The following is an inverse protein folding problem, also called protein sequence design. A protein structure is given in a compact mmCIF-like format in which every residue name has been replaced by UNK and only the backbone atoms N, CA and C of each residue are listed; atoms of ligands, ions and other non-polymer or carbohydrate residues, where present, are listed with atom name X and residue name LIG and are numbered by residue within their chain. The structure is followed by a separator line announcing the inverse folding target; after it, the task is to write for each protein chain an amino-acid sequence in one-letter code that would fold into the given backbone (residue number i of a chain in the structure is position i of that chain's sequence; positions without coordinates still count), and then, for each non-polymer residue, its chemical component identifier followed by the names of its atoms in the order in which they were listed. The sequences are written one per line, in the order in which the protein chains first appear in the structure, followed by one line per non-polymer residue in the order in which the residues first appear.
data_IF_455116715961
#
_entry.id   IF_455116715961
#
_cell.length_a   1.000
_cell.length_b   1.000
_cell.length_c   1.000
_cell.angle_alpha   90.00
_cell.angle_beta   90.00
_cell.angle_gamma   90.00
#
_symmetry.space_group_name_H-M   'P 1'
#
loop_
_entity.id
_entity.type
_entity.pdbx_description
1 polymer ?
#
# COMPACT_ATOMS: atom_id res chain seq x y z
N UNK A 1 4.69 -20.02 1.94
CA UNK A 1 3.83 -18.62 1.98
C UNK A 1 3.70 -17.38 1.84
N UNK A 2 4.02 -16.67 0.67
CA UNK A 2 3.90 -15.11 0.39
C UNK A 2 2.97 -14.43 0.81
N UNK A 3 3.65 -12.98 1.74
CA UNK A 3 2.95 -11.99 2.18
C UNK A 3 4.19 -10.98 1.21
N UNK A 4 2.62 -9.61 1.11
CA UNK A 4 3.43 -8.46 0.32
C UNK A 4 2.85 -7.30 1.54
N UNK A 5 3.70 -6.70 1.73
CA UNK A 5 4.30 -5.45 2.43
C UNK A 5 3.20 -4.40 1.90
N UNK A 6 2.79 -3.39 1.79
CA UNK A 6 2.79 -2.00 1.39
C UNK A 6 3.14 -1.19 2.25
N UNK A 7 4.45 -0.18 2.47
CA UNK A 7 4.14 1.14 2.64
C UNK A 7 3.25 2.00 3.01
N UNK A 8 2.70 2.66 3.92
CA UNK A 8 1.67 3.93 3.51
C UNK A 8 2.48 5.08 4.32
N UNK A 9 2.36 5.95 3.26
CA UNK A 9 2.82 7.45 3.95
C UNK A 9 1.29 8.48 3.66
N UNK A 10 1.52 9.79 4.31
CA UNK A 10 0.40 10.57 3.85
C UNK A 10 0.86 11.18 2.57
N UNK A 11 -0.48 11.41 1.48
CA UNK A 11 0.19 12.53 -0.03
C UNK A 11 0.28 13.40 0.56
N UNK A 12 0.97 14.39 0.47
CA UNK A 12 1.44 15.97 -0.03
C UNK A 12 -0.14 16.69 0.12
N UNK A 13 -0.86 16.24 -0.93
CA UNK A 13 -2.30 16.64 -1.09
C UNK A 13 -3.53 16.08 -0.80
N UNK A 14 -2.97 15.51 0.84
CA UNK A 14 -4.21 14.67 1.51
C UNK A 14 -4.55 13.34 1.37
N UNK A 15 -5.04 12.37 2.18
CA UNK A 15 -5.15 11.11 1.51
C UNK A 15 -3.83 10.21 1.90
N UNK A 16 -3.88 9.22 1.30
CA UNK A 16 -2.66 8.01 1.65
C UNK A 16 -2.28 7.43 0.17
N UNK A 17 -0.56 7.29 0.34
CA UNK A 17 -0.17 6.95 -0.60
C UNK A 17 0.57 5.11 -0.48
N UNK A 18 -0.18 3.76 -0.78
CA UNK A 18 0.43 2.55 -0.53
C UNK A 18 1.14 2.48 -1.41
N UNK A 19 2.70 1.86 -1.03
CA UNK A 19 3.57 1.26 -1.78
C UNK A 19 3.81 -0.19 -1.80
N UNK A 20 3.99 -1.32 -2.51
CA UNK A 20 4.33 -2.18 -2.55
C UNK A 20 6.07 -2.36 -2.33
N UNK A 21 6.35 -2.96 -1.13
CA UNK A 21 7.90 -3.53 -1.78
C UNK A 21 8.45 -4.73 -2.10
N UNK A 22 9.59 -4.78 -2.62
CA UNK A 22 9.92 -5.69 -3.46
C UNK A 22 8.98 -6.02 -5.21
N UNK A 23 8.19 -5.16 -5.58
CA UNK A 23 7.18 -5.19 -6.45
C UNK A 23 6.81 -3.96 -7.02
N UNK A 24 6.47 -3.72 -7.95
CA UNK A 24 6.30 -2.06 -8.46
C UNK A 24 4.47 -2.16 -8.29
N UNK A 25 4.17 -1.95 -7.06
CA UNK A 25 2.68 -1.73 -7.45
C UNK A 25 2.78 -0.60 -6.30
N UNK A 26 1.82 0.38 -6.65
CA UNK A 26 1.08 1.61 -6.16
C UNK A 26 -0.14 2.06 -6.19
N UNK A 27 -0.46 2.41 -5.01
CA UNK A 27 -2.38 2.54 -5.38
C UNK A 27 -2.09 4.04 -3.91
N UNK A 28 -3.45 5.26 -4.29
CA UNK A 28 -3.56 6.09 -3.39
C UNK A 28 -5.38 6.14 -2.95
N UNK A 29 -5.41 6.28 -1.98
CA UNK A 29 -6.80 6.57 -1.26
C UNK A 29 -7.37 7.83 -0.72
N UNK A 30 -8.28 8.22 -0.78
CA UNK A 30 -8.65 9.49 0.36
C UNK A 30 -9.01 9.20 1.36
N UNK A 31 -9.19 8.20 1.71
CA UNK A 31 -9.13 7.86 3.46
C UNK A 31 -8.24 6.37 3.60
N UNK A 32 -8.28 6.22 4.85
CA UNK A 32 -7.91 4.76 5.62
C UNK A 32 -9.12 3.66 5.30
N UNK A 33 -10.14 4.04 5.02
CA UNK A 33 -11.54 3.13 4.58
C UNK A 33 -11.10 2.58 3.74
N UNK A 34 -11.08 3.12 2.56
CA UNK A 34 -11.07 2.80 1.23
C UNK A 34 -9.65 2.45 0.60
N UNK A 35 -8.34 2.81 1.07
CA UNK A 35 -6.98 2.34 1.04
C UNK A 35 -6.92 0.34 0.76
N UNK A 36 -7.50 0.02 1.59
CA UNK A 36 -7.25 -1.64 1.85
C UNK A 36 -8.26 -2.13 0.22
N UNK A 37 -9.01 -1.73 -0.47
CA UNK A 37 -9.71 -1.84 -1.30
C UNK A 37 -9.05 -1.56 -2.57
N UNK A 38 -8.42 -0.59 -2.37
CA UNK A 38 -7.33 -0.41 -3.77
C UNK A 38 -6.30 -1.18 -4.06
N UNK A 39 -6.08 -1.03 -2.59
CA UNK A 39 -4.59 -2.02 -2.33
C UNK A 39 -4.74 -3.56 -3.10
N UNK A 40 -6.02 -4.05 -2.80
CA UNK A 40 -6.58 -5.49 -3.14
C UNK A 40 -7.28 -5.25 -4.89
N UNK A 41 -7.44 -4.08 -4.97
CA UNK A 41 -7.62 -3.94 -6.61
C UNK A 41 -6.14 -3.93 -7.42
N UNK A 42 -5.49 -3.48 -6.76
CA UNK A 42 -4.03 -2.92 -7.63
C UNK A 42 -3.46 -4.40 -7.18
N UNK A 43 -3.66 -5.35 -6.69
CA UNK A 43 -2.51 -6.58 -6.56
C UNK A 43 -3.52 -7.63 -7.41
N UNK A 44 -4.63 -7.50 -7.48
CA UNK A 44 -5.43 -8.48 -8.89
C UNK A 44 -5.12 -7.81 -10.15
N UNK A 45 -4.73 -6.91 -10.14
CA UNK A 45 -4.46 -6.51 -11.58
C UNK A 45 -3.03 -6.45 -11.75
N UNK A 46 -2.42 -6.39 -11.23
CA UNK A 46 -0.65 -6.62 -10.76
C UNK A 46 -0.19 -8.27 -11.07
N UNK A 47 -0.89 -8.95 -10.65
CA UNK A 47 -0.84 -10.41 -10.51
C UNK A 47 -1.71 -10.74 -11.64
N UNK A 48 -0.98 -12.25 -12.44
CA UNK A 48 -1.45 -13.29 -12.79
C UNK A 48 -2.29 -14.28 -12.01
N UNK A 49 -3.48 -14.73 -12.65
CA UNK A 49 -4.30 -15.41 -11.56
C UNK A 49 -3.67 -16.83 -11.00
N UNK A 50 -4.31 -16.86 -9.92
CA UNK A 50 -3.32 -17.80 -8.75
C UNK A 50 -2.19 -17.26 -8.48
N UNK A 51 -1.53 -16.17 -9.03
CA UNK A 51 0.45 -16.12 -8.39
C UNK A 51 -0.18 -14.84 -7.06
N UNK A 52 -0.73 -14.05 -6.99
CA UNK A 52 -1.30 -13.30 -5.98
C UNK A 52 -0.59 -13.38 -4.53
N UNK A 53 -0.21 -12.81 -3.94
CA UNK A 53 -0.24 -12.93 -2.46
C UNK A 53 -1.44 -13.52 -1.54
N UNK A 54 -1.26 -14.26 -1.09
CA UNK A 54 -3.04 -14.39 0.27
C UNK A 54 -2.79 -13.44 0.97
N UNK A 55 -1.77 -12.70 1.58
CA UNK A 55 -1.80 -11.73 2.65
C UNK A 55 -1.04 -10.78 2.19
N UNK A 56 -1.90 -9.81 2.02
CA UNK A 56 -1.00 -8.13 2.58
C UNK A 56 -1.11 -7.67 3.50
N UNK A 57 0.08 -7.19 3.85
CA UNK A 57 0.40 -6.16 5.19
C UNK A 57 0.27 -4.82 5.22
N UNK A 58 -0.29 -3.72 5.42
CA UNK A 58 -0.87 -2.58 5.49
C UNK A 58 0.30 -2.10 6.87
N UNK A 59 1.56 -1.13 6.21
CA UNK A 59 2.54 -1.29 7.37
C UNK A 59 2.40 0.76 7.15
N UNK A 60 1.45 1.33 8.24
CA UNK A 60 1.53 2.70 8.16
C UNK A 60 3.04 3.00 8.78
N UNK A 61 3.36 4.22 8.10
CA UNK A 61 4.70 4.89 8.89
C UNK A 61 4.23 6.31 9.24
N UNK A 62 4.14 6.65 10.00
CA UNK A 62 4.36 8.39 10.17
C UNK A 62 5.76 8.89 10.50
N UNK A 63 6.31 9.39 9.83
CA UNK A 63 7.37 10.21 9.90
C UNK A 63 7.17 11.96 10.44
N UNK A 64 8.32 11.58 11.68
CA UNK A 64 8.29 13.38 12.09
C UNK A 64 9.16 13.80 12.25
N UNK A 65 9.84 15.00 11.34
CA UNK A 65 10.91 15.56 11.14
C UNK A 65 11.00 16.80 11.95
N UNK A 66 12.05 16.54 12.98
CA UNK A 66 12.08 17.47 14.34
C UNK A 66 13.75 18.50 14.19
N UNK A 67 13.34 19.82 13.87
CA UNK A 67 14.83 20.44 14.42
C UNK A 67 15.48 20.19 15.43
N UNK A 68 17.07 20.05 15.59
CA UNK A 68 17.72 20.03 16.77
C UNK A 68 18.13 21.41 16.57
#
# INVERSE_FOLDING_TARGET
MHELIFVIEDAPEGGFIARALGVSIYTEADSMAELPEKVRDAVRCHFEEGKAPKVVRLHHVREEVIAV
#
